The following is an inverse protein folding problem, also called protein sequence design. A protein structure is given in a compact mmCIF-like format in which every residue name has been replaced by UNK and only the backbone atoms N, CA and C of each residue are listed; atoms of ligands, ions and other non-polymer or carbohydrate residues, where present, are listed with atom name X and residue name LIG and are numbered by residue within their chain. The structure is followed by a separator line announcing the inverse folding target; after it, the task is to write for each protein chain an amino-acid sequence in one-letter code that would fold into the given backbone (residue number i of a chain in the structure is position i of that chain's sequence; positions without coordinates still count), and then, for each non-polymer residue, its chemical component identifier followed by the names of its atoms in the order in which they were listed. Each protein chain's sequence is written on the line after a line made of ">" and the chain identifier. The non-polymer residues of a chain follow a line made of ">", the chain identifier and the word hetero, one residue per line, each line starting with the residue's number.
data_IF_287761672553
#
_entry.id   IF_287761672553
#
_cell.length_a   1.000
_cell.length_b   1.000
_cell.length_c   1.000
_cell.angle_alpha   90.00
_cell.angle_beta   90.00
_cell.angle_gamma   90.00
#
_symmetry.space_group_name_H-M   'P 1'
#
loop_
_entity.id
_entity.type
_entity.pdbx_description
1 polymer ?
#
# COMPACT_ATOMS: atom_id res chain seq x y z
N UNK A 1 -37.77 8.29 43.84
CA UNK A 1 -36.41 9.32 43.48
C UNK A 1 -34.90 8.59 43.14
N UNK A 2 -34.35 7.61 44.23
CA UNK A 2 -33.51 7.21 44.14
C UNK A 2 -33.45 5.70 42.81
N UNK A 3 -34.65 5.63 42.56
CA UNK A 3 -34.70 4.45 41.72
C UNK A 3 -34.32 4.71 40.04
N UNK A 4 -34.31 5.89 39.69
CA UNK A 4 -33.91 6.73 38.26
C UNK A 4 -32.37 6.77 38.66
N UNK A 5 -31.77 7.27 39.55
CA UNK A 5 -30.39 7.82 39.66
C UNK A 5 -29.34 6.39 39.36
N UNK A 6 -29.97 5.12 39.32
CA UNK A 6 -29.40 3.61 39.07
C UNK A 6 -29.15 3.46 37.42
N UNK A 7 -30.28 3.74 36.68
CA UNK A 7 -30.44 4.04 35.59
C UNK A 7 -29.50 5.26 34.30
N UNK A 8 -29.75 6.58 35.22
CA UNK A 8 -29.25 7.21 35.17
C UNK A 8 -27.39 7.23 34.67
N UNK A 9 -27.01 6.41 36.11
CA UNK A 9 -25.54 6.16 35.84
C UNK A 9 -25.40 5.13 34.78
N UNK A 10 -25.86 4.10 34.64
CA UNK A 10 -26.01 3.16 33.83
C UNK A 10 -25.87 3.34 31.99
N UNK A 11 -26.56 4.20 31.92
CA UNK A 11 -26.86 5.25 30.37
C UNK A 11 -25.43 6.20 30.32
N UNK A 12 -25.02 6.96 31.23
CA UNK A 12 -23.65 7.34 31.10
C UNK A 12 -22.70 6.64 31.18
N UNK A 13 -22.62 5.53 31.66
CA UNK A 13 -21.38 4.73 31.50
C UNK A 13 -21.55 3.92 30.15
N UNK A 14 -22.76 3.49 29.61
CA UNK A 14 -22.88 3.29 28.62
C UNK A 14 -22.68 3.97 27.20
N UNK A 15 -23.09 5.14 27.46
CA UNK A 15 -22.87 6.30 26.30
C UNK A 15 -20.61 6.69 26.60
N UNK A 16 -20.07 6.57 27.76
CA UNK A 16 -18.74 6.81 27.92
C UNK A 16 -18.06 5.92 27.37
N UNK A 17 -18.62 4.41 27.06
CA UNK A 17 -17.77 3.57 26.55
C UNK A 17 -17.91 4.01 25.39
N UNK A 18 -18.45 4.33 24.52
CA UNK A 18 -18.62 4.52 22.89
C UNK A 18 -17.68 5.69 22.48
N UNK A 19 -17.04 6.47 23.49
CA UNK A 19 -16.47 7.38 23.14
C UNK A 19 -14.70 6.98 23.73
N UNK A 20 -14.28 5.81 23.97
CA UNK A 20 -12.81 5.67 24.47
C UNK A 20 -12.31 4.76 23.53
N UNK A 21 -13.71 3.99 22.53
CA UNK A 21 -13.21 3.35 21.08
C UNK A 21 -12.93 3.74 19.79
N UNK A 22 -13.04 5.25 20.14
CA UNK A 22 -12.59 5.95 19.00
C UNK A 22 -11.21 6.13 19.31
N UNK A 23 -10.89 6.53 20.37
CA UNK A 23 -9.32 7.12 21.00
C UNK A 23 -7.95 7.19 20.06
N UNK A 24 -7.93 5.63 19.91
CA UNK A 24 -6.44 4.92 19.21
C UNK A 24 -6.93 4.25 17.74
N UNK A 25 -7.82 4.50 16.63
CA UNK A 25 -8.04 3.89 15.80
C UNK A 25 -7.03 4.32 14.40
N UNK A 26 -6.33 5.27 15.01
CA UNK A 26 -5.21 6.02 14.49
C UNK A 26 -3.72 4.31 14.77
N UNK A 27 -3.68 4.35 15.83
CA UNK A 27 -2.96 3.23 16.50
C UNK A 27 -3.40 1.95 15.55
N UNK A 28 -4.35 1.42 15.44
CA UNK A 28 -4.61 0.26 14.64
C UNK A 28 -4.77 0.13 13.53
N UNK A 29 -4.90 1.30 12.85
CA UNK A 29 -4.67 1.53 11.28
C UNK A 29 -3.00 1.49 11.55
N UNK A 30 -2.17 2.19 11.78
CA UNK A 30 -0.79 2.03 11.60
C UNK A 30 -0.28 0.47 12.30
N UNK A 31 -1.02 -0.39 12.91
CA UNK A 31 -0.47 -2.04 13.37
C UNK A 31 -1.05 -2.84 12.31
N UNK A 32 -2.41 -2.56 11.57
CA UNK A 32 -2.48 -3.07 10.23
C UNK A 32 -1.70 -2.84 9.24
N UNK A 33 -1.12 -1.75 8.84
CA UNK A 33 0.09 -2.03 7.98
C UNK A 33 1.29 -2.26 8.34
N UNK A 34 1.89 -2.47 9.44
CA UNK A 34 2.75 -3.25 9.98
C UNK A 34 2.69 -4.68 10.13
N UNK A 35 1.62 -5.33 10.16
CA UNK A 35 1.18 -6.60 9.84
C UNK A 35 1.47 -6.51 8.44
N UNK A 36 0.59 -5.88 7.45
CA UNK A 36 0.65 -6.13 6.04
C UNK A 36 2.24 -6.13 5.33
N UNK A 37 2.96 -5.15 6.35
CA UNK A 37 4.69 -5.02 5.66
C UNK A 37 4.97 -6.48 5.83
N UNK A 38 4.83 -7.17 7.51
CA UNK A 38 5.67 -8.57 7.85
C UNK A 38 4.75 -9.46 7.16
N UNK A 39 3.79 -9.68 6.22
CA UNK A 39 3.06 -10.66 5.61
C UNK A 39 4.10 -10.25 4.50
N UNK A 40 3.70 -9.06 3.63
CA UNK A 40 4.95 -9.04 2.31
C UNK A 40 6.41 -9.39 2.41
N UNK A 41 7.17 -9.41 3.77
CA UNK A 41 8.65 -9.88 3.73
C UNK A 41 8.49 -10.98 4.33
N UNK A 42 7.73 -12.12 4.86
CA UNK A 42 8.04 -13.50 4.37
C UNK A 42 7.34 -13.82 3.58
N UNK A 43 6.99 -13.63 2.20
CA UNK A 43 6.75 -13.41 0.86
C UNK A 43 5.43 -14.30 0.60
N UNK A 44 4.52 -13.39 -0.13
CA UNK A 44 3.36 -14.02 -0.50
C UNK A 44 3.29 -13.99 -1.62
N UNK A 45 2.10 -14.58 -2.85
CA UNK A 45 1.80 -14.67 -3.84
C UNK A 45 0.96 -13.30 -4.11
N UNK A 46 0.65 -13.56 -5.53
CA UNK A 46 -0.37 -12.49 -5.68
C UNK A 46 -1.75 -12.59 -5.61
N UNK A 47 -2.38 -13.71 -5.42
CA UNK A 47 -4.07 -13.98 -4.68
C UNK A 47 -3.77 -13.73 -3.33
N UNK A 48 -2.64 -14.52 -2.30
CA UNK A 48 -2.60 -13.69 -1.27
C UNK A 48 -2.02 -12.07 -0.63
N UNK A 49 -1.23 -11.71 -1.77
CA UNK A 49 -1.43 -10.16 -2.23
C UNK A 49 -2.56 -8.97 -1.73
N UNK A 50 -3.04 -9.54 -2.78
CA UNK A 50 -4.20 -9.06 -2.90
C UNK A 50 -5.66 -8.95 -1.34
N UNK A 51 -5.60 -10.30 -0.82
CA UNK A 51 -6.68 -10.52 -0.02
C UNK A 51 -6.26 -9.52 1.27
N UNK A 52 -4.83 -9.87 1.48
CA UNK A 52 -4.28 -9.29 2.43
C UNK A 52 -4.12 -7.68 2.33
N UNK A 53 -3.63 -7.41 1.34
CA UNK A 53 -4.21 -5.62 1.29
C UNK A 53 -6.08 -5.09 1.23
N UNK A 54 -6.59 -5.90 0.79
CA UNK A 54 -7.86 -5.84 0.65
C UNK A 54 -8.33 -5.93 2.44
N UNK A 55 -7.78 -6.88 3.37
CA UNK A 55 -7.96 -6.85 4.57
C UNK A 55 -7.24 -5.49 5.27
N UNK A 56 -6.20 -5.33 5.20
CA UNK A 56 -5.26 -4.13 5.55
C UNK A 56 -5.97 -2.97 4.95
N UNK A 57 -6.52 -2.78 3.92
CA UNK A 57 -7.57 -1.46 3.35
C UNK A 57 -8.69 -1.46 4.32
N UNK A 58 -9.30 -2.59 4.83
CA UNK A 58 -10.36 -1.75 5.10
C UNK A 58 -10.65 -1.61 6.65
N UNK A 59 -9.31 -2.21 7.17
CA UNK A 59 -8.96 -1.64 9.06
C UNK A 59 -8.45 -0.55 8.87
N UNK A 60 -7.79 0.32 8.32
CA UNK A 60 -7.24 1.26 7.36
C UNK A 60 -8.62 2.69 7.11
N UNK A 61 -9.50 1.77 6.43
CA UNK A 61 -10.69 2.76 6.26
C UNK A 61 -11.48 3.18 7.39
N UNK A 62 -11.32 2.38 8.09
CA UNK A 62 -11.93 2.73 9.32
C UNK A 62 -11.63 3.91 10.45
N UNK A 63 -10.36 4.25 10.50
CA UNK A 63 -10.16 5.05 10.87
C UNK A 63 -9.48 6.60 9.70
N UNK A 64 -9.52 6.42 8.44
CA UNK A 64 -9.91 7.27 7.60
C UNK A 64 -11.57 8.30 7.96
N UNK A 65 -12.25 7.52 7.63
CA UNK A 65 -14.04 7.89 7.83
C UNK A 65 -13.76 8.09 9.46
N UNK A 66 -13.42 7.63 10.39
CA UNK A 66 -13.40 8.38 11.67
C UNK A 66 -13.24 9.55 12.03
N UNK A 67 -14.01 10.39 12.95
CA UNK A 67 -13.84 11.77 13.29
C UNK A 67 -12.17 12.42 13.79
N UNK A 68 -11.32 11.31 14.28
CA UNK A 68 -9.97 10.69 14.59
C UNK A 68 -9.34 11.59 13.48
N UNK A 69 -9.83 10.91 12.48
CA UNK A 69 -8.58 11.21 10.82
C UNK A 69 -8.23 12.81 11.01
N UNK A 70 -9.09 13.67 11.45
CA UNK A 70 -9.05 15.22 11.13
C UNK A 70 -8.39 15.74 12.04
N UNK A 71 -8.11 15.07 13.01
CA UNK A 71 -7.25 15.20 14.13
C UNK A 71 -5.27 15.01 14.11
N UNK A 72 -5.43 14.21 13.15
CA UNK A 72 -4.19 13.35 12.24
C UNK A 72 -4.08 13.71 11.21
N UNK A 73 -4.02 14.85 10.87
CA UNK A 73 -3.82 14.66 9.06
C UNK A 73 -2.83 14.18 8.45
N UNK A 74 -1.15 14.45 9.03
CA UNK A 74 -0.03 14.14 8.85
C UNK A 74 -0.30 12.27 8.44
N UNK A 75 -0.88 11.69 9.71
CA UNK A 75 -0.99 10.41 9.59
C UNK A 75 -1.74 9.81 7.96
N UNK A 76 -3.55 10.24 8.10
CA UNK A 76 -4.19 10.62 6.91
C UNK A 76 -2.99 10.57 5.93
N UNK A 77 -2.41 11.11 5.50
CA UNK A 77 -1.70 11.68 4.10
C UNK A 77 -0.29 10.17 4.25
N UNK A 78 0.39 9.73 5.38
CA UNK A 78 1.20 8.96 4.89
C UNK A 78 0.57 7.62 4.68
N UNK A 79 -0.70 7.57 5.61
CA UNK A 79 -1.13 5.95 5.71
C UNK A 79 -2.06 5.99 3.58
N UNK A 80 -2.20 6.91 3.42
CA UNK A 80 -2.98 6.89 2.05
C UNK A 80 -1.56 7.22 0.77
N UNK A 81 -0.56 7.35 1.28
CA UNK A 81 0.76 7.01 0.41
C UNK A 81 1.01 5.74 0.24
N UNK A 82 1.11 5.27 2.09
CA UNK A 82 1.33 3.80 1.82
C UNK A 82 0.35 3.00 1.23
N UNK A 83 -1.07 2.81 1.30
CA UNK A 83 -2.15 2.27 0.26
C UNK A 83 -1.94 2.32 -1.06
N UNK A 84 -1.27 3.65 -1.61
CA UNK A 84 -1.05 3.54 -2.75
C UNK A 84 -0.22 3.29 -3.55
N UNK A 85 1.11 2.95 -2.85
CA UNK A 85 2.17 2.28 -3.23
C UNK A 85 1.92 0.89 -3.07
N UNK A 86 1.19 -0.04 -1.94
CA UNK A 86 0.63 -1.16 -1.77
C UNK A 86 -0.25 -1.44 -3.39
N UNK A 87 -1.03 -0.61 -3.67
CA UNK A 87 -2.46 -0.85 -5.31
C UNK A 87 -1.15 -0.22 -6.00
N UNK A 88 -0.40 0.05 -6.28
CA UNK A 88 0.26 0.16 -7.16
C UNK A 88 1.12 -0.95 -7.59
N UNK A 89 1.62 -1.49 -6.78
CA UNK A 89 2.24 -2.89 -6.76
C UNK A 89 1.46 -4.00 -6.67
N UNK A 90 0.27 -3.98 -6.78
CA UNK A 90 -0.94 -5.17 -6.85
C UNK A 90 -1.23 -4.72 -8.35
N UNK A 91 -1.59 -3.42 -9.28
CA UNK A 91 -1.55 -2.92 -10.32
C UNK A 91 -0.34 -3.37 -11.48
N UNK A 92 0.95 -3.68 -10.92
CA UNK A 92 2.65 -3.82 -11.47
C UNK A 92 2.09 -5.61 -11.62
N UNK A 93 1.37 -6.15 -10.51
CA UNK A 93 1.52 -7.22 -10.65
C UNK A 93 0.51 -8.26 -11.35
N UNK A 94 -0.45 -7.69 -11.51
CA UNK A 94 -1.51 -8.09 -12.34
C UNK A 94 -1.35 -7.86 -13.81
N UNK A 95 -0.34 -7.00 -14.27
CA UNK A 95 -0.09 -7.17 -15.49
C UNK A 95 0.44 -8.10 -16.26
N UNK A 96 1.39 -9.02 -15.07
CA UNK A 96 2.10 -9.82 -15.52
C UNK A 96 1.18 -11.24 -15.79
N UNK A 97 0.07 -10.88 -14.45
CA UNK A 97 -0.77 -12.29 -14.87
C UNK A 97 -1.84 -12.21 -16.23
N UNK A 98 -2.26 -11.30 -16.12
CA UNK A 98 -3.10 -10.69 -17.89
C UNK A 98 -1.90 -11.43 -18.88
N UNK A 99 -0.44 -11.29 -19.18
CA UNK A 99 0.41 -11.19 -19.90
C UNK A 99 1.01 -12.54 -19.66
N UNK A 100 1.22 -13.75 -19.39
CA UNK A 100 2.43 -14.72 -19.13
C UNK A 100 2.98 -15.08 -19.93
N UNK A 101 5.08 -14.54 -19.71
CA UNK A 101 5.98 -14.51 -20.62
C UNK A 101 5.87 -13.60 -21.71
N UNK A 102 5.38 -12.08 -21.62
CA UNK A 102 5.44 -11.17 -22.31
C UNK A 102 6.35 -9.85 -21.18
N UNK A 103 7.11 -10.58 -20.39
CA UNK A 103 7.26 -9.72 -18.88
C UNK A 103 8.81 -8.94 -18.91
N UNK A 104 9.34 -8.40 -19.49
CA UNK A 104 10.46 -8.08 -19.81
C UNK A 104 10.01 -6.58 -19.64
N UNK A 105 10.34 -5.69 -18.43
CA UNK A 105 9.88 -4.56 -18.67
C UNK A 105 10.62 -3.53 -18.57
N UNK A 106 10.81 -3.16 -20.08
CA UNK A 106 11.69 -2.22 -21.05
C UNK A 106 12.02 -0.48 -20.30
N UNK A 107 12.83 -0.18 -20.47
CA UNK A 107 13.11 1.19 -19.71
C UNK A 107 12.15 1.74 -20.96
N UNK A 108 10.82 2.77 -20.50
CA UNK A 108 10.12 4.22 -21.62
C UNK A 108 11.20 4.86 -22.29
N UNK A 109 12.57 4.95 -21.51
CA UNK A 109 13.70 5.47 -22.73
C UNK A 109 14.57 5.13 -23.61
N UNK A 110 14.53 3.53 -23.44
CA UNK A 110 14.91 2.79 -24.62
C UNK A 110 13.99 3.15 -25.91
N UNK A 111 14.45 2.88 -27.26
CA UNK A 111 14.39 3.09 -28.09
C UNK A 111 13.11 3.11 -28.25
N UNK A 112 12.38 3.91 -29.25
CA UNK A 112 10.78 2.60 -29.84
C UNK A 112 11.11 1.37 -30.33
N UNK A 113 10.32 0.68 -29.60
CA UNK A 113 10.68 -0.76 -30.54
C UNK A 113 10.39 -0.76 -31.84
N UNK A 114 11.12 -1.69 -32.95
CA UNK A 114 11.36 -1.68 -34.12
C UNK A 114 10.14 -0.87 -34.91
N UNK A 115 9.08 -1.92 -34.33
CA UNK A 115 8.04 -2.70 -34.73
C UNK A 115 6.67 -1.96 -34.65
N UNK A 116 6.42 -1.11 -33.86
CA UNK A 116 5.42 -0.44 -34.18
C UNK A 116 3.89 -0.81 -32.56
N UNK A 117 4.40 -1.58 -31.89
CA UNK A 117 3.95 -2.14 -30.27
C UNK A 117 4.55 -1.68 -29.46
N UNK A 118 3.73 -0.67 -28.62
CA UNK A 118 4.09 -0.28 -27.08
C UNK A 118 3.58 -2.06 -26.58
N UNK A 119 4.41 -2.48 -25.29
CA UNK A 119 4.25 -3.81 -24.65
C UNK A 119 2.89 -3.23 -23.97
N UNK A 120 2.18 -4.20 -23.76
CA UNK A 120 0.77 -4.11 -22.62
C UNK A 120 1.16 -3.65 -21.51
N UNK A 121 0.74 -2.76 -21.20
CA UNK A 121 1.17 -2.47 -20.01
C UNK A 121 1.72 -1.42 -20.11
N UNK A 122 2.76 -0.20 -21.00
CA UNK A 122 3.35 0.44 -21.14
C UNK A 122 2.93 1.59 -20.53
N UNK A 123 1.41 2.22 -20.66
CA UNK A 123 0.86 3.43 -19.60
C UNK A 123 1.06 3.12 -18.18
N UNK A 124 0.95 1.95 -17.90
CA UNK A 124 1.10 1.35 -16.12
C UNK A 124 2.96 1.55 -15.91
N UNK A 125 3.78 0.81 -16.96
CA UNK A 125 5.29 1.09 -16.81
C UNK A 125 5.66 2.34 -16.89
N UNK A 126 5.13 3.14 -17.73
CA UNK A 126 5.58 4.91 -17.82
C UNK A 126 5.53 5.61 -16.77
N UNK A 127 3.79 5.60 -16.19
CA UNK A 127 3.37 5.89 -14.91
C UNK A 127 4.32 5.37 -13.70
N UNK A 128 4.01 4.30 -13.15
CA UNK A 128 5.17 4.09 -12.20
C UNK A 128 6.57 4.23 -12.50
N UNK A 129 7.23 4.24 -13.47
CA UNK A 129 8.92 4.40 -13.56
C UNK A 129 8.95 6.26 -13.36
N UNK A 130 8.15 6.93 -13.67
CA UNK A 130 7.75 7.86 -13.17
C UNK A 130 7.72 8.71 -11.95
N UNK A 131 6.60 7.43 -10.95
CA UNK A 131 6.68 7.39 -9.75
C UNK A 131 7.83 7.09 -8.78
N UNK A 132 8.64 6.27 -9.33
CA UNK A 132 9.29 5.00 -8.31
C UNK A 132 10.34 5.45 -9.76
N UNK A 133 11.26 6.58 -9.90
CA UNK A 133 12.87 6.51 -10.25
C UNK A 133 14.00 5.77 -10.25
N UNK A 134 13.82 5.32 -8.33
CA UNK A 134 14.89 4.00 -8.08
C UNK A 134 14.81 3.34 -8.80
N UNK A 135 13.96 2.63 -9.32
CA UNK A 135 13.44 1.66 -10.40
C UNK A 135 14.48 1.39 -11.62
N UNK A 136 14.79 2.48 -12.53
CA UNK A 136 16.00 3.01 -13.10
C UNK A 136 17.34 2.23 -12.72
N UNK A 137 17.40 2.26 -11.59
CA UNK A 137 18.92 1.87 -10.80
C UNK A 137 19.09 0.44 -10.81
N UNK A 138 17.91 -0.31 -10.99
CA UNK A 138 17.46 -1.80 -11.09
C UNK A 138 17.54 -2.62 -12.42
N UNK A 139 17.60 -1.48 -13.55
CA UNK A 139 17.86 -2.46 -14.77
C UNK A 139 19.31 -2.77 -14.93
N UNK A 140 18.75 -3.81 -15.50
CA UNK A 140 20.44 -5.00 -16.01
C UNK A 140 20.04 -4.96 -17.30
N UNK A 141 20.52 -5.30 -18.09
CA UNK A 141 20.88 -5.68 -19.41
C UNK A 141 20.26 -6.99 -20.22
N UNK A 142 19.35 -6.90 -21.27
CA UNK A 142 18.56 -7.84 -21.83
C UNK A 142 19.55 -8.87 -22.45
N UNK A 143 19.15 -9.82 -22.12
CA UNK A 143 20.02 -11.01 -22.67
C UNK A 143 20.45 -11.07 -24.38
N UNK A 144 19.88 -10.61 -24.88
CA UNK A 144 19.60 -10.86 -26.23
C UNK A 144 20.09 -8.92 -26.83
N UNK A 145 20.74 -8.31 -25.95
CA UNK A 145 20.87 -6.33 -26.35
C UNK A 145 19.69 -6.16 -26.96
N UNK A 146 18.16 -6.42 -26.53
CA UNK A 146 17.12 -5.59 -26.52
C UNK A 146 17.02 -4.20 -25.80
N UNK A 147 18.04 -4.02 -25.02
CA UNK A 147 17.98 -2.48 -24.16
C UNK A 147 17.65 -3.42 -22.60
N UNK A 148 17.89 -2.10 -22.04
CA UNK A 148 18.25 -2.73 -20.17
C UNK A 148 16.29 -3.43 -20.07
N UNK A 149 15.99 -4.39 -19.36
CA UNK A 149 14.71 -4.59 -18.49
C UNK A 149 15.22 -4.73 -16.76
N UNK A 150 13.89 -4.84 -16.44
CA UNK A 150 13.94 -5.05 -14.71
C UNK A 150 13.30 -5.85 -14.54
N UNK A 151 13.52 -6.58 -13.69
CA UNK A 151 12.41 -8.07 -13.00
C UNK A 151 11.04 -7.36 -12.38
N UNK A 152 9.93 -8.17 -12.06
CA UNK A 152 8.88 -8.13 -11.98
C UNK A 152 9.23 -7.85 -9.91
N UNK A 153 10.21 -8.65 -9.51
CA UNK A 153 10.68 -8.54 -8.33
C UNK A 153 11.86 -7.62 -7.53
N UNK A 154 12.32 -7.03 -8.48
CA UNK A 154 13.16 -5.40 -8.57
C UNK A 154 12.19 -4.66 -8.27
N UNK A 155 11.45 -4.40 -9.29
CA UNK A 155 10.00 -3.28 -9.52
C UNK A 155 9.54 -3.47 -7.70
N UNK A 156 8.57 -4.63 -8.10
CA UNK A 156 8.21 -4.83 -6.54
C UNK A 156 8.63 -4.17 -5.32
N UNK A 157 9.86 -4.85 -4.65
CA UNK A 157 10.75 -4.35 -4.27
C UNK A 157 11.05 -2.63 -4.25
N UNK A 158 11.83 -2.01 -5.03
CA UNK A 158 11.32 -0.66 -5.40
C UNK A 158 10.31 -0.15 -4.54
N UNK A 159 8.97 -0.25 -5.44
CA UNK A 159 7.40 0.25 -4.41
C UNK A 159 7.64 -0.34 -2.55
N UNK A 160 7.76 -1.29 -2.69
CA UNK A 160 7.47 -1.94 -1.48
C UNK A 160 8.79 -1.50 -0.36
N UNK A 161 9.88 -0.73 -0.77
CA UNK A 161 10.89 -0.19 -0.02
C UNK A 161 10.28 1.64 0.10
N UNK A 162 9.41 1.76 -0.77
CA UNK A 162 9.12 3.03 -0.37
C UNK A 162 7.85 3.22 0.49
N UNK A 163 6.99 2.41 0.54
CA UNK A 163 5.93 1.67 1.41
C UNK A 163 6.13 1.40 2.94
N UNK A 164 7.64 0.85 2.92
CA UNK A 164 8.13 0.32 4.15
C UNK A 164 8.72 1.38 4.98
N UNK A 165 9.23 2.44 4.43
CA UNK A 165 9.88 3.93 4.72
C UNK A 165 9.14 4.55 5.25
N UNK A 166 7.61 4.77 4.61
CA UNK A 166 6.39 5.40 5.06
C UNK A 166 6.04 4.98 6.78
N UNK A 167 5.97 3.44 6.60
CA UNK A 167 5.31 2.87 7.60
C UNK A 167 6.41 2.67 8.98
N UNK A 168 7.34 2.74 8.54
CA UNK A 168 8.48 3.07 9.60
C UNK A 168 8.21 4.32 10.36
N UNK A 169 7.97 5.20 9.78
CA UNK A 169 7.87 6.71 10.08
C UNK A 169 6.52 6.80 11.15
N UNK A 170 5.28 6.19 10.68
CA UNK A 170 4.09 5.91 11.74
C UNK A 170 4.83 5.06 12.85
N UNK A 171 5.29 4.07 12.67
CA UNK A 171 5.66 3.78 13.97
C UNK A 171 6.06 3.84 15.10
N UNK A 172 6.21 6.05 14.95
CA UNK A 172 6.60 6.18 16.59
C UNK A 172 5.70 6.95 17.26
N UNK A 173 4.38 6.79 16.01
CA UNK A 173 2.98 7.14 16.61
C UNK A 173 2.17 5.81 17.87
N UNK A 174 3.30 4.73 17.61
CA UNK A 174 2.50 3.74 18.57
C UNK A 174 2.69 3.76 20.29
N UNK A 175 4.12 3.94 20.31
CA UNK A 175 5.00 4.03 21.96
C UNK A 175 3.17 5.35 22.65
#
# INVERSE_FOLDING_TARGET
>A
MKKYWSIIIIIILFLSLSIYSHAESHKEAIKALKKLEAKIEMGVNYQKYVEVLGETNAEVKLFLESKSSKKYPDIVTSINKIMDNYKDAAKLWSVIIDHPGRVSFFSPYDKPLPRGGYPYGYEIYSKLFTKYPKAYDKLSNYRNGFGKEITLNDFLSVIWNEAFKETKKLSSYLD
#
